data_IF_396753965831
#
_entry.id   IF_396753965831
#
_cell.length_a   1.000
_cell.length_b   1.000
_cell.length_c   1.000
_cell.angle_alpha   90.00
_cell.angle_beta   90.00
_cell.angle_gamma   90.00
#
_symmetry.space_group_name_H-M   'P 1'
#
loop_
_entity.id
_entity.type
_entity.pdbx_description
1 polymer ?
#
# COMPACT_ATOMS: atom_id res chain seq x y z
N UNK A 1 -50.28 -2.82 -66.00
CA UNK A 1 -49.83 -1.51 -66.71
C UNK A 1 -51.38 -0.76 -65.33
N UNK A 2 -51.08 -0.51 -64.83
CA UNK A 2 -51.38 1.29 -63.87
C UNK A 2 -50.74 1.41 -62.85
N UNK A 3 -50.02 3.12 -63.30
CA UNK A 3 -49.47 3.45 -61.56
C UNK A 3 -51.15 4.32 -61.42
N UNK A 4 -50.96 5.65 -60.45
CA UNK A 4 -49.57 5.86 -59.41
C UNK A 4 -49.88 6.57 -58.09
N UNK A 5 -49.08 7.18 -57.40
CA UNK A 5 -49.05 7.92 -56.40
C UNK A 5 -50.73 8.09 -55.37
N UNK A 6 -49.75 7.58 -53.87
CA UNK A 6 -50.37 8.29 -52.36
C UNK A 6 -49.27 8.81 -51.36
N UNK A 7 -48.72 9.59 -52.17
CA UNK A 7 -49.43 11.14 -51.51
C UNK A 7 -49.11 10.39 -49.41
N UNK A 8 -47.62 11.19 -49.22
CA UNK A 8 -47.96 11.54 -47.56
C UNK A 8 -48.27 13.15 -47.43
N UNK A 9 -49.53 13.21 -46.48
CA UNK A 9 -49.90 14.82 -46.35
C UNK A 9 -50.10 14.85 -45.06
N UNK A 10 -49.17 15.70 -44.58
CA UNK A 10 -49.48 16.54 -42.91
C UNK A 10 -48.80 17.75 -43.12
N UNK A 11 -48.83 18.84 -44.15
CA UNK A 11 -48.65 20.02 -43.40
C UNK A 11 -47.93 20.77 -42.45
N UNK A 12 -47.71 21.75 -42.89
CA UNK A 12 -47.51 22.98 -42.04
C UNK A 12 -45.99 23.72 -41.88
N UNK A 13 -45.94 24.33 -43.13
CA UNK A 13 -45.57 25.74 -43.26
C UNK A 13 -44.76 25.72 -41.87
N UNK A 14 -43.86 26.34 -41.63
CA UNK A 14 -43.10 26.85 -40.81
C UNK A 14 -41.10 27.27 -41.34
N UNK A 15 -41.31 28.48 -42.06
CA UNK A 15 -39.70 29.04 -42.14
C UNK A 15 -39.30 29.57 -41.42
N UNK A 16 -38.49 29.27 -40.43
CA UNK A 16 -37.73 29.92 -39.12
C UNK A 16 -35.99 29.62 -39.47
N UNK A 17 -35.45 30.43 -40.03
CA UNK A 17 -33.44 30.50 -40.07
C UNK A 17 -33.06 30.36 -39.14
N UNK A 18 -33.86 29.62 -37.87
CA UNK A 18 -32.54 29.25 -36.70
C UNK A 18 -32.62 27.89 -36.20
N UNK A 19 -32.79 26.81 -37.29
CA UNK A 19 -32.45 25.80 -36.89
C UNK A 19 -30.59 25.33 -37.09
N UNK A 20 -29.60 26.07 -35.88
CA UNK A 20 -28.94 25.12 -35.80
C UNK A 20 -29.00 24.05 -35.83
N UNK A 21 -28.10 22.98 -37.13
CA UNK A 21 -27.75 22.12 -37.28
C UNK A 21 -26.85 22.01 -35.66
N UNK A 22 -27.03 21.47 -34.86
CA UNK A 22 -26.29 20.94 -33.44
C UNK A 22 -26.01 19.32 -33.80
N UNK A 23 -25.06 19.72 -34.63
CA UNK A 23 -24.28 17.69 -34.75
C UNK A 23 -23.75 17.52 -33.36
N UNK A 24 -24.49 16.46 -33.28
CA UNK A 24 -24.31 15.86 -32.07
C UNK A 24 -23.24 14.75 -31.93
N UNK A 25 -21.99 15.98 -31.86
CA UNK A 25 -20.73 15.23 -31.58
C UNK A 25 -20.72 14.57 -30.49
N UNK A 26 -21.27 14.33 -29.53
CA UNK A 26 -21.40 13.39 -28.03
C UNK A 26 -21.16 12.50 -28.04
N UNK A 27 -20.72 11.56 -29.35
CA UNK A 27 -19.92 10.11 -28.81
C UNK A 27 -18.77 10.42 -30.03
N UNK A 28 -17.55 9.57 -29.13
CA UNK A 28 -16.28 9.30 -29.81
C UNK A 28 -16.91 8.69 -31.23
N UNK A 29 -15.74 8.99 -32.47
CA UNK A 29 -15.81 8.40 -33.82
C UNK A 29 -15.66 7.50 -33.69
N UNK A 30 -16.66 6.49 -34.61
CA UNK A 30 -16.75 4.50 -34.72
C UNK A 30 -15.16 4.20 -34.16
N UNK A 31 -14.11 4.67 -34.85
CA UNK A 31 -12.44 4.09 -34.63
C UNK A 31 -12.30 4.00 -33.21
N UNK A 32 -12.43 5.50 -32.97
CA UNK A 32 -12.37 5.71 -31.50
C UNK A 32 -12.99 4.95 -30.28
N UNK A 33 -14.34 4.83 -30.82
CA UNK A 33 -15.00 3.79 -30.08
C UNK A 33 -14.40 2.45 -30.27
N UNK A 34 -14.04 2.12 -31.20
CA UNK A 34 -13.54 0.38 -31.29
C UNK A 34 -12.16 0.64 -30.36
N UNK A 35 -11.36 1.40 -30.40
CA UNK A 35 -9.96 1.33 -29.87
C UNK A 35 -10.32 1.51 -28.36
N UNK A 36 -11.00 2.20 -27.81
CA UNK A 36 -11.47 2.53 -26.44
C UNK A 36 -12.20 1.37 -25.80
N UNK A 37 -13.41 0.34 -26.48
CA UNK A 37 -13.35 -1.07 -25.97
C UNK A 37 -12.43 -1.82 -26.15
N UNK A 38 -11.54 -2.34 -27.57
CA UNK A 38 -10.42 -3.12 -27.44
C UNK A 38 -9.80 -2.78 -25.66
N UNK A 39 -9.16 -1.36 -25.72
CA UNK A 39 -8.07 -0.84 -24.27
C UNK A 39 -8.73 -1.19 -23.02
N UNK A 40 -10.22 -1.23 -23.12
CA UNK A 40 -10.88 -1.58 -21.55
C UNK A 40 -10.96 -3.15 -21.32
N UNK A 41 -11.29 -3.85 -22.44
CA UNK A 41 -11.46 -5.24 -22.77
C UNK A 41 -10.12 -5.66 -22.28
N UNK A 42 -8.70 -5.49 -23.53
CA UNK A 42 -7.72 -5.66 -22.44
C UNK A 42 -7.42 -5.62 -20.73
N UNK A 43 -7.75 -4.23 -20.69
CA UNK A 43 -7.11 -3.69 -19.24
C UNK A 43 -8.56 -4.82 -18.33
N UNK A 44 -9.94 -5.09 -18.60
CA UNK A 44 -10.43 -5.67 -17.81
C UNK A 44 -10.43 -7.15 -17.53
N UNK A 45 -9.77 -7.83 -18.53
CA UNK A 45 -9.48 -9.10 -19.21
C UNK A 45 -8.07 -9.37 -18.11
N UNK A 46 -7.00 -8.36 -18.26
CA UNK A 46 -6.12 -8.68 -16.95
C UNK A 46 -6.11 -8.39 -15.58
N UNK A 47 -7.47 -7.76 -15.49
CA UNK A 47 -7.84 -7.72 -13.64
C UNK A 47 -8.94 -8.69 -13.62
N UNK A 48 -9.52 -9.61 -14.17
CA UNK A 48 -10.93 -10.31 -13.70
C UNK A 48 -9.39 -11.10 -13.80
N UNK A 49 -8.47 -12.10 -14.20
CA UNK A 49 -7.58 -13.06 -13.78
C UNK A 49 -6.37 -12.31 -12.90
N UNK A 50 -5.97 -11.52 -12.58
CA UNK A 50 -5.31 -10.90 -11.59
C UNK A 50 -5.52 -11.45 -10.18
N UNK A 51 -4.70 -11.53 -9.80
CA UNK A 51 -5.07 -11.57 -8.23
C UNK A 51 -4.57 -10.46 -7.07
N UNK A 52 -5.38 -9.85 -6.33
CA UNK A 52 -5.62 -8.56 -5.57
C UNK A 52 -4.10 -8.13 -5.07
N UNK A 53 -3.70 -6.99 -5.39
CA UNK A 53 -2.29 -6.39 -4.43
C UNK A 53 -1.96 -7.17 -3.02
N UNK A 54 -3.09 -7.34 -2.00
CA UNK A 54 -3.07 -8.00 -1.12
C UNK A 54 -2.51 -9.21 -0.82
N UNK A 55 -3.25 -10.21 -1.59
CA UNK A 55 -3.24 -11.43 -1.95
C UNK A 55 -1.83 -11.50 -2.32
N UNK A 56 -0.72 -10.72 -3.32
CA UNK A 56 0.59 -10.89 -3.37
C UNK A 56 1.31 -10.50 -2.42
N UNK A 57 1.05 -9.37 -1.86
CA UNK A 57 1.67 -8.56 -0.43
C UNK A 57 1.85 -10.08 0.71
N UNK A 58 0.52 -10.23 1.16
CA UNK A 58 1.00 -11.63 2.17
C UNK A 58 1.75 -12.88 0.98
N UNK A 59 1.51 -13.37 0.44
CA UNK A 59 2.25 -14.63 -0.64
C UNK A 59 3.95 -14.09 -0.47
N UNK A 60 3.99 -12.60 -0.79
CA UNK A 60 5.38 -12.13 -1.05
C UNK A 60 5.90 -11.71 0.76
N UNK A 61 5.07 -11.54 1.76
CA UNK A 61 5.92 -11.45 3.22
C UNK A 61 5.75 -12.77 4.02
N UNK A 62 5.50 -14.06 3.49
CA UNK A 62 5.54 -15.75 3.69
C UNK A 62 7.41 -15.27 3.67
N UNK A 63 7.71 -15.12 2.88
CA UNK A 63 9.19 -15.23 2.39
C UNK A 63 9.50 -16.62 1.37
N UNK A 64 10.36 -17.50 1.46
CA UNK A 64 10.86 -17.95 0.66
C UNK A 64 10.60 -19.41 1.41
N UNK A 65 9.98 -19.64 2.30
CA UNK A 65 9.66 -20.97 2.45
C UNK A 65 10.94 -21.70 3.52
N UNK A 66 11.90 -21.65 3.26
CA UNK A 66 13.45 -21.84 4.58
C UNK A 66 13.16 -21.15 5.54
N UNK A 67 13.82 -21.80 6.60
CA UNK A 67 14.27 -21.48 7.74
C UNK A 67 14.97 -19.81 7.75
N UNK A 68 14.58 -19.02 8.45
CA UNK A 68 14.95 -17.62 8.64
C UNK A 68 14.94 -16.79 7.20
N UNK A 69 14.50 -17.29 6.31
CA UNK A 69 14.52 -17.20 5.05
C UNK A 69 14.36 -15.93 4.95
N UNK A 70 13.11 -15.39 5.49
CA UNK A 70 12.14 -13.96 5.79
C UNK A 70 13.59 -12.93 6.50
N UNK A 71 14.23 -13.14 6.84
CA UNK A 71 15.55 -12.08 7.67
C UNK A 71 16.16 -12.06 6.52
N UNK A 72 16.84 -13.07 6.13
CA UNK A 72 18.27 -13.43 5.42
C UNK A 72 17.62 -12.42 4.33
N UNK A 73 16.49 -12.22 3.50
CA UNK A 73 16.13 -11.49 2.47
C UNK A 73 16.04 -10.35 3.24
N UNK A 74 15.34 -10.30 4.08
CA UNK A 74 15.28 -8.59 5.01
C UNK A 74 16.43 -7.82 5.47
N UNK A 75 17.76 -8.73 5.64
CA UNK A 75 19.45 -8.03 5.91
C UNK A 75 19.47 -8.09 4.69
N UNK A 76 19.69 -8.70 3.30
CA UNK A 76 20.26 -8.86 1.96
C UNK A 76 19.93 -7.24 1.45
N UNK A 77 18.40 -6.76 1.53
CA UNK A 77 18.31 -5.71 0.94
C UNK A 77 17.92 -4.76 2.10
N UNK A 78 18.44 -4.38 3.08
CA UNK A 78 19.23 -3.20 3.94
C UNK A 78 20.82 -2.73 3.69
N UNK A 79 21.30 -4.01 2.92
CA UNK A 79 22.74 -3.95 1.86
C UNK A 79 22.53 -3.18 1.06
N UNK A 80 23.52 -2.22 0.26
CA UNK A 80 23.74 -1.07 -0.67
C UNK A 80 23.83 -2.25 -2.10
N UNK A 81 23.21 -3.35 -2.33
CA UNK A 81 23.19 -4.01 -3.41
C UNK A 81 21.98 -3.39 -4.87
N UNK A 82 22.45 -3.96 -6.20
CA UNK A 82 21.58 -3.30 -7.57
C UNK A 82 20.83 -4.54 -7.22
N UNK A 83 19.39 -4.15 -8.11
CA UNK A 83 18.31 -4.56 -8.15
C UNK A 83 18.67 -5.67 -8.84
N UNK A 84 19.71 -5.93 -9.76
CA UNK A 84 20.20 -7.21 -10.71
C UNK A 84 20.82 -8.24 -9.66
N UNK A 85 21.17 -7.37 -8.55
CA UNK A 85 22.14 -8.45 -7.33
C UNK A 85 20.89 -9.11 -6.57
N UNK A 86 19.74 -8.49 -6.18
CA UNK A 86 18.70 -8.49 -5.09
C UNK A 86 17.91 -9.69 -5.83
N UNK A 87 17.62 -9.29 -7.47
CA UNK A 87 17.02 -10.16 -8.45
C UNK A 87 17.45 -11.53 -8.80
N UNK A 88 18.94 -12.16 -8.30
CA UNK A 88 19.52 -13.01 -8.68
C UNK A 88 19.86 -13.88 -7.11
N UNK A 89 19.99 -12.87 -5.85
CA UNK A 89 20.01 -13.49 -4.71
C UNK A 89 18.54 -14.12 -4.38
N UNK A 90 17.33 -13.23 -4.58
CA UNK A 90 15.99 -13.92 -4.49
C UNK A 90 15.72 -14.87 -5.25
N UNK A 91 16.15 -15.18 -6.08
CA UNK A 91 15.79 -16.43 -6.89
C UNK A 91 16.72 -17.94 -6.57
N UNK A 92 17.93 -17.62 -5.90
CA UNK A 92 18.82 -18.11 -5.02
C UNK A 92 17.91 -19.13 -3.71
N UNK A 93 17.36 -17.73 -2.86
CA UNK A 93 16.94 -17.67 -2.21
C UNK A 93 15.34 -18.69 -1.55
N UNK A 94 14.73 -18.49 -3.05
CA UNK A 94 13.64 -18.78 -2.72
C UNK A 94 13.49 -20.55 -3.69
N UNK A 95 14.87 -20.57 -4.76
CA UNK A 95 15.10 -22.04 -5.31
C UNK A 95 14.07 -22.39 -6.21
N UNK A 96 13.72 -23.67 -5.86
CA UNK A 96 12.29 -24.07 -6.80
C UNK A 96 11.50 -24.68 -5.20
N UNK A 97 10.69 -24.92 -5.30
CA UNK A 97 9.34 -25.18 -4.49
C UNK A 97 8.09 -24.78 -4.59
N UNK A 98 7.10 -24.68 -3.16
CA UNK A 98 6.07 -24.53 -3.12
C UNK A 98 5.11 -24.73 -1.90
N UNK A 99 3.91 -23.74 -1.53
CA UNK A 99 3.19 -23.82 -0.02
C UNK A 99 1.99 -23.87 -0.42
N UNK A 100 1.46 -25.01 0.07
CA UNK A 100 -0.43 -24.61 -0.05
C UNK A 100 -0.47 -23.01 0.34
N UNK A 101 -1.28 -22.50 0.04
CA UNK A 101 -1.74 -20.91 0.06
C UNK A 101 -3.05 -21.09 0.12
N UNK A 102 -3.32 -20.16 1.17
CA UNK A 102 -4.89 -19.16 1.77
C UNK A 102 -4.88 -17.96 1.49
N UNK A 103 -5.99 -17.91 0.66
CA UNK A 103 -6.10 -16.29 0.19
C UNK A 103 -6.51 -15.62 1.19
N UNK A 104 -6.70 -14.17 1.03
CA UNK A 104 -7.75 -13.16 2.17
C UNK A 104 -9.29 -12.95 2.26
N UNK A 105 -9.57 -13.53 1.39
CA UNK A 105 -11.31 -14.26 1.05
C UNK A 105 -11.20 -15.46 1.55
N UNK A 106 -10.30 -16.41 2.37
CA UNK A 106 -10.54 -18.17 2.94
C UNK A 106 -9.72 -18.90 1.53
N UNK A 107 -10.47 -18.45 0.49
CA UNK A 107 -10.01 -19.29 -0.40
C UNK A 107 -8.60 -20.03 -0.41
N UNK A 108 -8.71 -21.15 -1.29
CA UNK A 108 -7.32 -22.02 -1.48
C UNK A 108 -6.66 -22.42 -2.37
N UNK A 109 -5.26 -22.28 -2.36
CA UNK A 109 -4.47 -22.29 -3.23
C UNK A 109 -3.34 -22.68 -3.45
N UNK A 110 -2.53 -22.46 -4.44
CA UNK A 110 -0.88 -22.93 -4.02
C UNK A 110 -0.03 -21.47 -4.73
N UNK A 111 0.93 -21.81 -3.76
CA UNK A 111 1.90 -20.44 -4.24
C UNK A 111 3.47 -21.26 -4.60
N UNK A 112 3.85 -20.95 -5.77
CA UNK A 112 4.96 -21.79 -6.24
C UNK A 112 6.03 -20.97 -7.04
N UNK A 113 7.47 -21.58 -6.86
CA UNK A 113 8.26 -20.61 -7.29
C UNK A 113 9.69 -21.22 -7.92
N UNK A 114 9.81 -21.10 -8.92
CA UNK A 114 10.91 -21.71 -9.94
C UNK A 114 12.01 -20.80 -10.46
N UNK A 115 12.69 -21.05 -10.98
CA UNK A 115 13.93 -20.27 -11.95
C UNK A 115 13.35 -18.98 -12.72
N UNK A 116 11.55 -19.45 -12.94
CA UNK A 116 10.83 -18.06 -14.24
C UNK A 116 10.18 -16.99 -12.74
N UNK A 117 10.07 -17.33 -11.79
CA UNK A 117 9.53 -16.82 -11.01
C UNK A 117 8.36 -16.64 -9.76
N UNK A 118 7.90 -16.24 -9.16
CA UNK A 118 6.87 -16.71 -8.37
C UNK A 118 5.38 -17.00 -9.00
N UNK A 119 4.69 -18.02 -8.68
CA UNK A 119 3.53 -18.09 -9.40
C UNK A 119 2.51 -18.33 -8.00
N UNK A 120 1.32 -17.56 -8.38
CA UNK A 120 0.33 -18.08 -7.53
C UNK A 120 -1.19 -18.63 -8.20
N UNK A 121 -2.19 -19.62 -7.98
CA UNK A 121 -3.05 -20.31 -8.20
C UNK A 121 -4.15 -20.69 -7.20
N UNK A 122 -5.29 -19.91 -7.81
CA UNK A 122 -6.70 -19.83 -6.85
C UNK A 122 -7.18 -21.33 -7.08
N UNK A 123 -7.50 -22.50 -6.82
CA UNK A 123 -8.25 -23.70 -7.09
C UNK A 123 -9.96 -23.09 -7.55
N UNK A 124 -10.45 -22.92 -6.28
CA UNK A 124 -11.99 -21.90 -6.87
C UNK A 124 -12.36 -21.63 -7.99
N UNK A 125 -10.94 -21.05 -8.30
CA UNK A 125 -11.45 -19.50 -9.60
C UNK A 125 -10.58 -20.33 -11.00
N UNK A 126 -10.34 -21.58 -10.78
CA UNK A 126 -8.85 -21.94 -11.77
C UNK A 126 -7.69 -20.69 -12.19
N UNK A 127 -7.74 -19.70 -11.45
CA UNK A 127 -7.23 -18.65 -11.58
C UNK A 127 -5.55 -18.86 -11.12
N UNK A 128 -4.88 -18.70 -12.24
CA UNK A 128 -3.12 -18.37 -12.21
C UNK A 128 -2.21 -17.44 -12.39
N UNK A 129 -1.65 -16.75 -11.94
CA UNK A 129 -0.35 -15.73 -12.11
C UNK A 129 0.96 -15.63 -11.71
N UNK A 130 1.61 -15.19 -12.69
CA UNK A 130 3.39 -15.72 -12.57
C UNK A 130 3.62 -13.91 -12.58
N UNK A 131 4.55 -13.66 -11.52
CA UNK A 131 5.52 -12.52 -11.57
C UNK A 131 6.67 -12.77 -11.74
N UNK A 132 7.39 -12.37 -12.54
CA UNK A 132 8.59 -12.36 -13.02
C UNK A 132 9.75 -11.68 -11.28
N UNK A 133 10.60 -12.39 -11.48
CA UNK A 133 11.61 -12.07 -10.72
C UNK A 133 12.38 -11.02 -10.20
N UNK A 134 12.21 -10.02 -11.70
CA UNK A 134 12.07 -8.49 -11.70
C UNK A 134 10.69 -7.66 -10.84
N UNK A 135 9.95 -8.10 -10.55
CA UNK A 135 8.77 -7.55 -10.14
C UNK A 135 8.51 -8.21 -9.20
N UNK A 136 8.98 -9.34 -8.10
CA UNK A 136 9.08 -9.79 -7.48
C UNK A 136 10.13 -8.75 -6.56
N UNK A 137 11.17 -8.44 -6.75
CA UNK A 137 12.14 -7.56 -6.38
C UNK A 137 11.67 -6.24 -6.19
N UNK A 138 10.95 -5.67 -7.07
CA UNK A 138 10.33 -4.96 -6.63
C UNK A 138 9.31 -4.21 -5.90
N UNK A 139 8.17 -5.37 -5.85
CA UNK A 139 7.25 -5.62 -4.69
C UNK A 139 7.88 -6.10 -3.46
N UNK A 140 9.05 -6.87 -2.92
CA UNK A 140 9.74 -7.13 -1.70
C UNK A 140 10.28 -5.62 -1.58
N UNK A 141 11.30 -4.91 -2.28
CA UNK A 141 11.76 -3.61 -2.09
C UNK A 141 10.77 -2.70 -1.47
N UNK A 142 9.48 -2.77 -1.59
CA UNK A 142 8.33 -1.93 -1.53
C UNK A 142 8.05 -2.24 0.04
N UNK A 143 7.61 -3.50 -0.11
CA UNK A 143 7.10 -4.29 1.44
C UNK A 143 8.36 -3.84 2.66
N UNK A 144 9.89 -4.00 2.10
CA UNK A 144 10.79 -4.09 3.14
C UNK A 144 10.82 -2.37 3.74
N UNK A 145 10.84 -1.14 2.73
CA UNK A 145 10.99 -0.23 2.90
C UNK A 145 10.09 0.70 3.62
N UNK A 146 8.19 -0.11 3.63
CA UNK A 146 7.42 0.39 4.11
C UNK A 146 7.02 -0.41 5.69
N UNK A 147 8.42 -0.98 5.48
CA UNK A 147 8.24 -1.69 7.25
C UNK A 147 6.79 -3.44 7.26
N UNK A 148 6.03 -3.53 5.88
CA UNK A 148 5.19 -4.17 5.69
C UNK A 148 5.95 -5.86 5.38
N UNK A 149 7.27 -6.39 5.61
CA UNK A 149 7.53 -7.38 5.20
C UNK A 149 7.76 -8.15 5.90
N UNK A 150 8.43 -7.86 7.32
CA UNK A 150 8.53 -8.21 8.88
C UNK A 150 7.19 -8.02 9.36
N UNK A 151 6.52 -8.95 10.04
CA UNK A 151 5.25 -8.70 10.85
C UNK A 151 5.89 -8.38 11.86
N UNK A 152 4.89 -7.42 12.28
CA UNK A 152 5.05 -6.43 13.13
C UNK A 152 5.30 -6.63 14.84
N UNK A 153 5.43 -8.05 14.69
CA UNK A 153 5.78 -8.36 16.10
C UNK A 153 7.20 -8.31 16.42
N UNK A 154 8.12 -7.71 16.04
CA UNK A 154 9.67 -7.39 16.35
C UNK A 154 9.77 -5.97 15.67
N UNK A 155 8.81 -5.15 16.00
CA UNK A 155 8.90 -3.65 15.55
C UNK A 155 8.79 -3.15 16.77
N UNK A 156 9.05 -3.18 18.08
CA UNK A 156 8.57 -2.18 18.92
C UNK A 156 9.90 -1.24 18.92
N UNK A 157 9.51 -0.39 17.74
CA UNK A 157 10.04 1.21 17.91
C UNK A 157 9.09 1.83 18.98
N UNK A 158 9.36 2.16 20.23
CA UNK A 158 8.43 3.00 21.08
C UNK A 158 7.69 3.90 19.77
N UNK A 159 6.52 3.72 19.94
CA UNK A 159 5.80 4.70 19.54
C UNK A 159 6.34 6.43 20.32
N UNK A 160 6.31 7.50 18.89
CA UNK A 160 6.86 8.84 19.37
C UNK A 160 5.93 9.32 21.59
N UNK A 161 5.09 8.56 21.03
CA UNK A 161 3.86 8.32 22.61
C UNK A 161 4.49 7.48 23.43
N UNK A 162 5.07 6.46 23.24
CA UNK A 162 5.68 5.65 24.11
C UNK A 162 6.90 6.20 24.91
N UNK A 163 8.18 6.94 23.62
CA UNK A 163 9.39 7.24 24.05
C UNK A 163 8.88 8.72 25.42
N UNK A 164 8.32 9.44 24.44
CA UNK A 164 7.58 10.81 25.62
C UNK A 164 7.09 10.13 26.91
N UNK A 165 6.44 8.85 27.16
CA UNK A 165 5.67 8.73 28.30
C UNK A 165 6.69 8.05 29.34
N UNK A 166 8.05 7.40 28.73
CA UNK A 166 9.27 7.08 29.27
C UNK A 166 9.88 8.10 29.84
N UNK A 167 10.32 9.18 29.11
CA UNK A 167 10.89 10.31 29.56
C UNK A 167 10.02 11.12 30.67
N UNK A 168 8.91 11.30 30.46
CA UNK A 168 7.63 12.06 31.38
C UNK A 168 7.68 10.85 32.69
N UNK A 169 7.88 9.66 32.78
CA UNK A 169 8.18 8.75 33.97
C UNK A 169 9.28 9.06 34.35
N UNK A 170 10.44 9.20 33.77
CA UNK A 170 11.90 9.59 34.46
C UNK A 170 12.00 10.59 34.91
N UNK A 171 11.21 11.75 34.69
CA UNK A 171 11.11 12.97 34.95
C UNK A 171 9.59 12.96 36.09
N UNK A 172 9.48 11.64 36.51
CA UNK A 172 8.67 11.67 37.37
C UNK A 172 7.00 11.89 37.71
N UNK A 173 6.12 12.09 35.83
CA UNK A 173 5.41 12.62 35.04
C UNK A 173 4.80 11.16 34.56
N UNK A 174 3.81 10.71 35.53
CA UNK A 174 3.11 9.35 35.14
C UNK A 174 2.04 9.65 34.49
N UNK A 175 1.33 9.30 33.56
CA UNK A 175 -0.23 9.40 33.45
C UNK A 175 -0.89 11.21 33.67
N UNK A 176 -0.39 11.74 33.41
CA UNK A 176 -0.44 12.93 33.78
C UNK A 176 -0.65 13.61 35.04
N UNK A 177 0.24 12.68 35.87
CA UNK A 177 0.23 13.28 37.18
C UNK A 177 1.37 13.47 38.38
N UNK A 178 1.89 13.84 38.45
CA UNK A 178 3.27 14.33 39.33
C UNK A 178 3.42 12.78 40.83
N UNK A 179 4.16 12.06 40.70
CA UNK A 179 4.10 10.88 41.30
C UNK A 179 5.41 11.04 42.14
N UNK A 180 6.25 11.78 42.03
CA UNK A 180 7.59 11.76 42.58
C UNK A 180 8.26 13.27 42.16
N UNK A 181 7.34 13.87 43.99
CA UNK A 181 8.04 15.30 43.85
C UNK A 181 9.60 15.81 44.04
N UNK A 182 10.45 14.29 44.58
CA UNK A 182 11.99 14.69 44.24
C UNK A 182 12.94 14.75 43.53
N UNK A 183 11.75 14.41 42.12
CA UNK A 183 12.67 14.71 40.51
C UNK A 183 12.42 16.06 40.74
N UNK A 184 11.17 16.94 40.88
CA UNK A 184 11.11 18.30 40.37
C UNK A 184 12.31 19.12 41.05
N UNK A 185 13.00 18.67 42.54
CA UNK A 185 14.04 19.13 42.94
C UNK A 185 15.46 19.18 42.84
N UNK A 186 15.42 17.85 42.03
CA UNK A 186 16.51 17.53 40.92
C UNK A 186 16.93 18.92 39.92
N UNK A 187 15.43 19.46 39.56
CA UNK A 187 15.09 20.54 38.37
C UNK A 187 16.35 21.58 38.37
N UNK A 188 17.27 21.64 37.63
CA UNK A 188 18.57 23.48 38.09
C UNK A 188 17.71 24.36 38.09
N UNK A 189 16.18 24.38 37.16
CA UNK A 189 15.46 25.94 37.48
C UNK A 189 14.50 25.93 38.70
N UNK A 190 14.12 24.70 38.86
CA UNK A 190 13.38 24.88 40.47
C UNK A 190 14.88 24.83 42.00
N UNK A 191 15.74 24.87 41.35
CA UNK A 191 16.65 25.19 42.54
C UNK A 191 17.07 26.81 42.67
N UNK A 192 17.29 27.25 41.21
CA UNK A 192 17.52 28.71 41.07
C UNK A 192 15.95 29.59 41.81
N UNK A 193 14.75 29.22 41.26
CA UNK A 193 13.55 30.03 41.51
C UNK A 193 13.40 29.51 43.24
N UNK A 194 14.03 28.42 43.93
CA UNK A 194 13.58 28.53 45.27
C UNK A 194 14.77 29.35 46.06
N UNK A 195 16.18 29.18 45.22
CA UNK A 195 17.08 30.31 46.15
C UNK A 195 16.95 30.93 45.99
N UNK A 196 16.29 32.23 44.87
CA UNK A 196 15.54 33.33 44.69
C UNK A 196 14.63 33.71 45.25
N UNK A 197 13.66 33.18 45.57
CA UNK A 197 12.84 33.34 46.55
C UNK A 197 13.10 33.24 48.38
N UNK A 198 13.86 32.24 48.58
CA UNK A 198 14.82 32.47 49.86
C UNK A 198 15.56 33.91 49.62
N UNK A 199 15.74 34.07 48.98
CA UNK A 199 17.30 35.29 48.95
C UNK A 199 16.29 36.72 49.24
N UNK A 200 15.04 36.97 48.55
CA UNK A 200 13.77 38.00 48.87
C UNK A 200 13.65 38.25 50.03
N UNK A 201 13.57 37.24 51.07
CA UNK A 201 13.17 36.99 52.25
C UNK A 201 13.75 37.92 52.76
N UNK A 202 14.89 37.56 53.24
CA UNK A 202 16.01 38.44 53.57
C UNK A 202 16.28 39.47 53.53
N UNK A 203 15.68 40.38 52.62
CA UNK A 203 16.04 41.96 52.74
C UNK A 203 14.85 42.16 52.82
N UNK A 204 13.51 42.22 53.73
CA UNK A 204 12.71 42.93 53.91
C UNK A 204 12.81 42.82 55.52
N UNK A 205 13.99 42.47 56.23
CA UNK A 205 14.03 42.63 57.67
C UNK A 205 15.27 43.32 58.19
N UNK A 206 15.55 44.51 57.58
CA UNK A 206 16.36 44.97 57.65
C UNK A 206 15.95 46.71 58.26
#
# INVERSE_FOLDING_TARGET
MDGPDERLQGSGRGSDPERVDFQLSFFATEAEQIAQIDQRAETEQVSAFSFSEADWRAALASGSGFANGKERIAAYYAEHHSAKERTAFLKQEYGTGGQSWTFQDGSNGFLDYDARGIKLRSYPKGQEQRLKWSEVEKRIHVLIATGQYRDEAEQTVPTEGEILREKLAERGIVNGQLVDPEKLDSDPFIRQVVADAEATKETVSA
#
